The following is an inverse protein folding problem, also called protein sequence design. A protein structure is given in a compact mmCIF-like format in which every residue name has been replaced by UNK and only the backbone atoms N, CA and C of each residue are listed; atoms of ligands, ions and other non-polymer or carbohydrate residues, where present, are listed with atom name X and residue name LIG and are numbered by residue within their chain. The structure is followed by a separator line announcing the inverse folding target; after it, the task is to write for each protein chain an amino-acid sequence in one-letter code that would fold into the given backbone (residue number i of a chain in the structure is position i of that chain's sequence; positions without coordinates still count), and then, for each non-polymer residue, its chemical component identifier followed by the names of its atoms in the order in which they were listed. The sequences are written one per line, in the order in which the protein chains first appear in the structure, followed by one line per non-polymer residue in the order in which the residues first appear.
data_IF_725896569941
#
_entry.id   IF_725896569941
#
_cell.length_a   1.000
_cell.length_b   1.000
_cell.length_c   1.000
_cell.angle_alpha   90.00
_cell.angle_beta   90.00
_cell.angle_gamma   90.00
#
_symmetry.space_group_name_H-M   'P 1'
#
loop_
_entity.id
_entity.type
_entity.pdbx_description
1 polymer ?
#
# COMPACT_ATOMS: atom_id res chain seq x y z
N UNK A 1 -19.16 -11.88 0.84
CA UNK A 1 -19.34 -10.38 0.38
C UNK A 1 -18.68 -10.74 -1.18
N UNK A 2 -19.59 -10.03 -2.20
CA UNK A 2 -19.01 -10.06 -3.63
C UNK A 2 -18.33 -8.84 -3.54
N UNK A 3 -17.21 -8.95 -4.32
CA UNK A 3 -16.10 -8.06 -4.91
C UNK A 3 -16.74 -7.76 -6.14
N UNK A 4 -18.16 -6.79 -6.44
CA UNK A 4 -18.67 -6.71 -7.39
C UNK A 4 -18.50 -5.40 -8.19
N UNK A 5 -18.41 -5.26 -9.24
CA UNK A 5 -17.69 -4.64 -10.48
C UNK A 5 -18.50 -2.91 -10.35
N UNK A 6 -19.86 -3.14 -9.50
CA UNK A 6 -20.57 -2.27 -9.00
C UNK A 6 -19.78 -1.44 -8.09
N UNK A 7 -19.80 -1.88 -7.05
CA UNK A 7 -18.85 -1.09 -5.59
C UNK A 7 -17.46 -0.56 -5.69
N UNK A 8 -17.04 -1.34 -6.83
CA UNK A 8 -15.68 -0.79 -7.27
C UNK A 8 -15.59 0.50 -8.10
N UNK A 9 -16.60 0.76 -8.81
CA UNK A 9 -16.99 1.92 -9.69
C UNK A 9 -17.75 2.76 -8.70
N UNK A 10 -18.70 2.31 -7.73
CA UNK A 10 -18.83 3.39 -6.60
C UNK A 10 -18.00 4.02 -5.89
N UNK A 11 -17.25 3.29 -5.37
CA UNK A 11 -16.00 3.80 -4.53
C UNK A 11 -15.04 4.44 -5.36
N UNK A 12 -14.69 4.27 -6.39
CA UNK A 12 -13.63 5.02 -7.22
C UNK A 12 -14.73 6.39 -7.32
N UNK A 13 -15.63 6.35 -7.79
CA UNK A 13 -17.01 7.47 -8.34
C UNK A 13 -16.48 8.63 -6.73
N UNK A 14 -17.12 8.06 -5.90
CA UNK A 14 -17.10 8.86 -4.70
C UNK A 14 -15.58 9.16 -4.24
N UNK A 15 -14.42 8.79 -4.36
CA UNK A 15 -13.04 9.08 -3.78
C UNK A 15 -12.69 9.61 -4.95
N UNK A 16 -12.94 10.86 -6.25
CA UNK A 16 -12.82 11.49 -7.10
C UNK A 16 -12.50 12.59 -6.72
N UNK A 17 -13.44 13.10 -5.66
CA UNK A 17 -13.68 14.43 -5.45
C UNK A 17 -12.73 14.52 -3.91
N UNK A 18 -11.31 13.70 -3.76
CA UNK A 18 -10.85 13.54 -2.40
C UNK A 18 -9.20 12.89 -2.66
N UNK A 19 -9.39 12.45 -4.08
CA UNK A 19 -8.08 11.26 -4.23
C UNK A 19 -7.35 12.36 -5.67
N UNK A 20 -6.01 12.46 -6.11
CA UNK A 20 -5.41 13.03 -7.25
C UNK A 20 -5.84 11.47 -8.16
N UNK A 21 -6.37 12.11 -9.08
CA UNK A 21 -5.39 10.88 -10.39
C UNK A 21 -4.16 11.05 -10.72
N UNK A 22 -3.80 10.11 -10.05
CA UNK A 22 -2.03 10.19 -9.76
C UNK A 22 -1.52 9.54 -11.22
N UNK A 23 -0.66 10.53 -12.00
CA UNK A 23 0.06 10.78 -13.43
C UNK A 23 0.92 8.80 -13.42
N UNK A 24 0.87 9.11 -14.54
CA UNK A 24 1.48 7.64 -15.15
C UNK A 24 2.08 7.94 -16.04
N UNK A 25 4.22 7.17 -15.73
CA UNK A 25 4.89 8.06 -16.51
C UNK A 25 5.90 6.65 -17.07
N UNK A 26 5.90 6.74 -18.29
CA UNK A 26 6.78 6.00 -18.70
C UNK A 26 8.67 6.46 -19.54
N UNK A 27 9.50 5.55 -19.23
CA UNK A 27 10.64 5.90 -19.40
C UNK A 27 11.51 5.40 -20.43
N UNK A 28 11.84 5.82 -21.97
CA UNK A 28 12.74 4.80 -22.64
C UNK A 28 13.75 3.99 -22.62
N UNK A 29 14.30 4.53 -21.08
CA UNK A 29 15.76 3.66 -20.37
C UNK A 29 15.06 2.47 -19.60
N UNK A 30 13.95 2.59 -19.25
CA UNK A 30 13.31 1.93 -18.31
C UNK A 30 13.01 0.20 -19.21
N UNK A 31 12.23 0.78 -20.35
CA UNK A 31 11.49 -0.08 -21.33
C UNK A 31 12.91 -1.35 -22.59
N UNK A 32 14.11 -0.35 -22.21
CA UNK A 32 15.44 -1.09 -23.02
C UNK A 32 15.81 -1.53 -21.45
N UNK A 33 15.90 -1.50 -20.79
CA UNK A 33 16.36 -2.35 -19.13
C UNK A 33 15.89 -3.62 -19.47
N UNK A 34 14.57 -2.97 -19.09
CA UNK A 34 13.37 -4.56 -19.07
C UNK A 34 13.06 -4.90 -20.31
N UNK A 35 12.93 -4.76 -21.40
CA UNK A 35 13.01 -5.31 -22.71
C UNK A 35 11.25 -5.26 -22.44
N UNK A 36 10.65 -4.42 -22.42
CA UNK A 36 9.45 -4.45 -22.42
C UNK A 36 8.80 -3.10 -22.25
N UNK A 37 7.51 -2.69 -22.30
CA UNK A 37 6.75 -1.23 -22.53
C UNK A 37 6.81 -1.20 -20.60
N UNK A 38 6.93 -0.23 -20.13
CA UNK A 38 6.78 -0.07 -18.18
C UNK A 38 6.40 1.16 -18.32
N UNK A 39 4.87 0.91 -17.73
CA UNK A 39 4.00 2.50 -16.92
C UNK A 39 4.16 2.45 -15.59
N UNK A 40 4.58 3.64 -15.31
CA UNK A 40 4.85 3.80 -13.78
C UNK A 40 3.13 4.13 -13.09
N UNK A 41 2.40 3.61 -12.60
CA UNK A 41 1.22 4.57 -11.44
C UNK A 41 2.26 4.95 -10.13
N UNK A 42 1.98 6.33 -10.29
CA UNK A 42 2.77 7.41 -9.27
C UNK A 42 1.76 7.38 -8.01
N UNK A 43 1.94 6.64 -6.95
CA UNK A 43 0.86 6.95 -5.57
C UNK A 43 1.91 7.94 -5.10
N UNK A 44 2.97 7.77 -4.85
CA UNK A 44 4.11 8.97 -4.31
C UNK A 44 3.46 10.39 -4.69
N UNK A 45 2.87 10.53 -5.64
CA UNK A 45 2.19 12.02 -5.97
C UNK A 45 0.74 12.09 -5.42
N UNK A 46 0.29 11.02 -4.34
CA UNK A 46 -1.02 11.04 -4.26
C UNK A 46 -0.66 11.95 -2.36
N UNK A 47 -1.78 12.43 -2.18
CA UNK A 47 -2.29 13.15 -0.94
C UNK A 47 -1.62 12.39 0.38
N UNK A 48 -0.72 12.76 0.99
CA UNK A 48 0.04 12.25 2.06
C UNK A 48 1.49 11.36 1.44
N UNK A 49 1.77 11.81 0.19
CA UNK A 49 2.61 10.89 -0.08
C UNK A 49 2.38 9.34 -0.51
N UNK A 50 1.35 9.06 -0.66
CA UNK A 50 1.12 7.37 -0.69
C UNK A 50 -0.19 6.88 -0.97
N UNK A 51 -0.16 5.69 -1.67
CA UNK A 51 -1.55 5.45 -1.95
C UNK A 51 -3.05 5.25 -0.53
N UNK A 52 -2.37 5.24 0.77
CA UNK A 52 -2.77 4.98 1.69
C UNK A 52 -3.65 5.79 2.02
N UNK A 53 -3.67 7.11 1.01
CA UNK A 53 -4.69 7.95 1.16
C UNK A 53 -6.44 7.63 0.77
N UNK A 54 -6.53 6.94 -0.15
CA UNK A 54 -7.54 6.47 -0.93
C UNK A 54 -8.32 5.61 -0.10
N UNK A 55 -7.07 4.72 0.46
CA UNK A 55 -8.23 3.63 1.80
C UNK A 55 -8.61 4.33 3.00
N UNK A 56 -7.59 5.27 4.02
CA UNK A 56 -8.08 5.92 4.84
C UNK A 56 -9.32 7.10 4.46
N UNK A 57 -9.60 7.61 3.47
CA UNK A 57 -10.99 8.65 3.13
C UNK A 57 -11.78 7.27 3.15
N UNK A 58 -11.73 6.46 2.26
CA UNK A 58 -12.46 5.85 2.01
C UNK A 58 -13.25 4.94 3.62
N UNK A 59 -12.37 4.37 3.87
CA UNK A 59 -12.70 3.38 5.37
C UNK A 59 -13.35 4.42 6.23
N UNK A 60 -13.47 5.86 6.35
CA UNK A 60 -13.47 6.76 7.20
C UNK A 60 -14.99 7.30 7.15
N UNK A 61 -15.18 7.15 5.11
CA UNK A 61 -16.88 7.44 4.48
C UNK A 61 -17.42 6.52 5.15
N UNK A 62 -16.95 5.33 4.88
CA UNK A 62 -18.07 3.86 5.23
C UNK A 62 -17.85 4.00 6.41
N UNK A 63 -17.72 4.45 7.26
CA UNK A 63 -17.93 3.92 9.04
C UNK A 63 -19.12 4.18 9.21
N UNK A 64 -19.67 3.23 10.15
CA UNK A 64 -20.60 3.66 11.18
C UNK A 64 -21.19 4.90 11.67
N UNK A 65 -21.80 5.80 11.38
CA UNK A 65 -22.27 7.04 11.32
C UNK A 65 -22.61 7.50 13.37
N UNK A 66 -22.56 6.46 13.84
CA UNK A 66 -22.72 6.64 15.58
C UNK A 66 -20.90 6.49 16.01
N UNK A 67 -20.09 6.39 15.50
CA UNK A 67 -18.66 6.55 15.52
C UNK A 67 -18.51 8.08 14.84
N UNK A 68 -19.25 9.28 14.11
CA UNK A 68 -18.79 10.32 13.62
C UNK A 68 -17.98 11.18 14.87
N UNK A 69 -19.03 11.21 16.10
CA UNK A 69 -18.66 12.21 17.21
C UNK A 69 -17.58 11.61 17.73
N UNK A 70 -17.35 10.52 18.24
CA UNK A 70 -16.38 9.82 18.61
C UNK A 70 -14.91 9.21 18.00
N UNK A 71 -15.07 9.16 17.05
CA UNK A 71 -14.09 9.42 16.11
C UNK A 71 -13.55 7.75 15.82
N UNK A 72 -11.96 7.86 15.22
CA UNK A 72 -11.42 6.81 14.62
C UNK A 72 -10.19 6.58 15.34
N UNK A 73 -9.77 5.06 15.47
CA UNK A 73 -8.23 5.21 15.98
C UNK A 73 -7.68 3.84 15.14
N UNK A 74 -6.45 3.83 14.90
CA UNK A 74 -5.41 2.95 14.27
C UNK A 74 -4.41 3.06 14.87
N UNK A 75 -3.34 1.94 14.78
CA UNK A 75 -1.90 1.35 14.78
C UNK A 75 -0.86 1.38 13.90
N UNK A 76 -0.53 2.40 13.35
CA UNK A 76 0.28 2.68 12.65
C UNK A 76 1.61 3.80 12.69
N UNK A 77 2.69 3.21 12.85
CA UNK A 77 4.08 4.46 12.30
C UNK A 77 4.06 4.92 11.23
N UNK A 78 3.34 4.72 10.22
CA UNK A 78 3.86 4.71 8.46
C UNK A 78 2.87 5.93 7.86
N UNK A 79 2.57 5.37 6.88
CA UNK A 79 2.25 6.08 5.48
C UNK A 79 0.40 5.92 6.06
N UNK A 80 0.10 4.78 6.59
CA UNK A 80 -1.15 4.47 6.78
C UNK A 80 -1.64 5.96 8.26
N UNK A 81 -1.00 5.80 8.94
CA UNK A 81 -1.16 6.59 10.38
C UNK A 81 -1.33 7.90 9.77
N UNK A 82 -0.20 8.65 8.84
CA UNK A 82 -0.73 10.35 8.03
C UNK A 82 -1.80 9.92 7.49
N UNK A 83 -1.60 9.12 6.52
CA UNK A 83 -3.32 9.28 6.06
C UNK A 83 -4.70 9.11 6.91
N UNK A 84 -4.67 8.57 7.69
CA UNK A 84 -5.86 8.78 8.49
C UNK A 84 -5.80 9.86 9.49
N UNK A 85 -4.38 10.34 9.69
CA UNK A 85 -5.18 11.54 9.72
C UNK A 85 -5.29 12.80 9.90
N UNK A 86 -4.85 13.10 8.37
CA UNK A 86 -5.24 14.06 7.18
C UNK A 86 -6.74 13.26 6.72
N UNK A 87 -7.02 12.32 6.49
CA UNK A 87 -8.60 12.13 6.01
C UNK A 87 -9.31 12.63 7.09
N UNK A 88 -8.98 12.12 8.12
CA UNK A 88 -10.10 12.46 9.52
C UNK A 88 -10.34 13.86 9.65
N UNK A 89 -8.83 14.85 9.79
CA UNK A 89 -8.93 15.98 9.72
C UNK A 89 -9.50 16.34 8.71
N UNK A 90 -10.13 16.67 7.52
CA UNK A 90 -10.50 16.97 6.14
C UNK A 90 -11.81 16.25 6.41
N UNK A 91 -12.41 15.58 6.36
CA UNK A 91 -13.75 15.22 7.09
C UNK A 91 -14.00 15.74 8.70
N UNK A 92 -13.46 16.39 9.60
CA UNK A 92 -13.65 16.59 10.78
C UNK A 92 -14.15 15.46 11.97
N UNK A 93 -13.37 14.63 11.57
CA UNK A 93 -13.83 13.29 12.79
C UNK A 93 -12.48 13.00 13.71
N UNK A 94 -12.70 12.96 14.70
CA UNK A 94 -11.51 12.69 15.85
C UNK A 94 -10.95 11.49 15.51
N UNK A 95 -9.45 11.83 15.61
CA UNK A 95 -8.53 10.88 15.02
C UNK A 95 -7.80 10.48 16.17
N UNK A 96 -7.56 9.08 16.03
CA UNK A 96 -6.98 8.63 17.39
C UNK A 96 -5.22 7.53 16.73
N UNK A 97 -3.89 7.74 16.82
CA UNK A 97 -2.93 7.08 16.34
C UNK A 97 -2.12 6.31 17.42
N UNK A 98 -1.92 5.49 17.49
CA UNK A 98 -1.54 4.14 18.28
C UNK A 98 -0.05 3.93 17.41
N UNK A 99 1.19 4.24 17.93
CA UNK A 99 2.70 4.46 17.09
C UNK A 99 3.83 3.89 18.06
N UNK A 100 4.63 3.05 17.66
CA UNK A 100 6.07 3.10 18.57
C UNK A 100 6.33 4.21 19.27
N UNK A 101 7.24 4.23 20.32
CA UNK A 101 7.60 5.12 20.72
C UNK A 101 9.02 5.46 19.97
N UNK A 102 9.86 4.67 19.11
CA UNK A 102 10.80 4.55 18.21
C UNK A 102 10.59 5.20 16.67
N UNK A 103 9.13 5.76 16.52
CA UNK A 103 8.63 6.19 15.61
C UNK A 103 9.60 7.10 15.30
N UNK A 104 10.23 7.69 13.87
CA UNK A 104 10.99 8.58 13.57
C UNK A 104 10.56 9.81 13.04
N UNK A 105 11.01 11.04 13.94
CA UNK A 105 10.28 12.16 14.03
C UNK A 105 9.35 12.59 12.69
N UNK A 106 10.25 12.35 11.89
CA UNK A 106 8.84 12.99 10.05
C UNK A 106 8.28 12.49 10.37
N UNK A 107 8.23 11.21 10.50
CA UNK A 107 6.71 10.28 10.36
C UNK A 107 5.50 10.84 11.48
N UNK A 108 6.23 10.90 12.60
CA UNK A 108 5.47 11.87 13.87
C UNK A 108 4.84 12.94 13.68
N UNK A 109 6.21 14.16 13.06
CA UNK A 109 5.56 15.06 13.22
C UNK A 109 4.43 15.31 11.61
N UNK A 110 4.81 14.68 10.90
CA UNK A 110 3.34 14.08 9.86
C UNK A 110 2.08 14.05 10.45
N UNK A 111 2.11 12.98 11.17
CA UNK A 111 0.81 12.61 11.69
C UNK A 111 0.69 14.21 12.59
N UNK A 112 1.23 14.61 13.68
CA UNK A 112 0.97 15.66 14.43
C UNK A 112 -0.02 16.74 13.83
N UNK A 113 0.40 17.34 12.41
CA UNK A 113 0.14 18.30 11.67
C UNK A 113 -1.70 17.80 12.03
N UNK A 114 -2.01 16.80 11.85
CA UNK A 114 -3.46 16.44 11.67
C UNK A 114 -4.20 16.26 12.67
N UNK A 115 -3.90 15.29 13.59
CA UNK A 115 -4.16 15.38 14.76
C UNK A 115 -3.35 15.16 16.28
N UNK A 116 -3.86 15.97 17.90
CA UNK A 116 -2.85 15.22 18.82
C UNK A 116 -3.10 14.41 19.76
N UNK A 117 -4.15 13.71 19.29
CA UNK A 117 -4.31 11.94 19.87
C UNK A 117 -3.32 11.33 19.81
N UNK A 118 -1.99 11.14 19.40
CA UNK A 118 -0.83 10.26 19.49
C UNK A 118 -0.52 9.64 20.90
N UNK A 119 -0.78 8.29 20.52
CA UNK A 119 -0.27 7.61 21.83
C UNK A 119 0.58 6.93 21.50
N UNK A 120 1.83 6.57 22.21
CA UNK A 120 2.86 5.68 22.32
C UNK A 120 3.16 4.51 22.67
N UNK A 121 3.41 3.59 22.00
CA UNK A 121 3.37 2.24 22.70
C UNK A 121 4.68 1.50 22.53
N UNK A 122 5.19 0.20 22.98
CA UNK A 122 6.76 -0.19 23.03
C UNK A 122 7.02 -0.40 20.93
N UNK A 123 7.81 -0.68 20.80
CA UNK A 123 8.15 -1.14 19.34
C UNK A 123 8.04 -2.25 18.81
N UNK A 124 6.89 -3.35 18.92
CA UNK A 124 6.97 -4.39 18.61
C UNK A 124 4.83 -4.31 18.31
N UNK A 125 4.46 -5.60 17.49
CA UNK A 125 3.36 -5.57 16.68
C UNK A 125 2.44 -6.03 18.15
N UNK A 126 2.43 -6.19 19.10
CA UNK A 126 1.98 -6.99 20.01
C UNK A 126 1.35 -5.88 20.58
N UNK A 127 2.66 -4.94 21.54
CA UNK A 127 1.99 -3.51 22.26
C UNK A 127 1.03 -2.30 21.24
N UNK A 128 1.70 -2.33 20.00
CA UNK A 128 0.28 -2.09 19.29
C UNK A 128 -0.94 -2.31 19.49
N UNK A 129 -1.38 -3.65 19.58
CA UNK A 129 -2.48 -3.83 18.95
C UNK A 129 -3.18 -4.09 20.40
N UNK A 130 -2.38 -4.37 21.73
CA UNK A 130 -2.59 -4.63 22.88
C UNK A 130 -3.07 -3.16 23.45
N UNK A 131 -2.26 -2.10 23.22
CA UNK A 131 -2.78 -0.69 23.66
C UNK A 131 -3.75 0.03 22.99
N UNK A 132 -4.00 -0.53 21.44
CA UNK A 132 -5.14 -0.29 21.08
C UNK A 132 -6.69 -0.83 21.22
N UNK A 133 -6.32 -2.34 21.71
CA UNK A 133 -7.34 -2.73 22.50
C UNK A 133 -7.79 -2.02 23.57
N UNK A 134 -6.86 -2.06 24.63
CA UNK A 134 -7.28 -1.25 26.22
C UNK A 134 -8.27 0.40 25.65
N UNK A 135 -7.76 1.30 24.51
CA UNK A 135 -7.99 2.35 24.27
C UNK A 135 -9.49 1.80 23.68
N UNK A 136 -10.16 1.12 23.12
CA UNK A 136 -11.01 0.65 22.80
C UNK A 136 -11.97 0.06 23.20
N UNK A 137 -11.66 -0.77 24.43
CA UNK A 137 -12.59 -0.79 25.91
C UNK A 137 -13.23 0.30 26.66
N UNK A 138 -12.58 1.87 26.76
CA UNK A 138 -12.85 2.50 27.61
C UNK A 138 -13.26 3.89 26.92
N UNK A 139 -13.14 3.60 25.34
CA UNK A 139 -13.32 4.47 24.22
C UNK A 139 -14.57 4.06 23.10
N UNK A 140 -15.38 4.87 22.72
CA UNK A 140 -16.57 4.13 21.88
C UNK A 140 -15.42 4.63 20.59
N UNK A 141 -14.70 4.19 19.91
CA UNK A 141 -13.92 4.69 18.82
C UNK A 141 -13.92 3.17 17.54
N UNK A 142 -14.36 4.30 16.56
CA UNK A 142 -13.98 2.77 15.44
C UNK A 142 -12.77 2.74 14.92
N UNK A 143 -12.23 1.16 14.84
CA UNK A 143 -10.85 0.80 14.62
C UNK A 143 -10.80 0.63 13.12
N UNK A 144 -10.07 1.21 12.35
CA UNK A 144 -9.77 0.67 11.05
C UNK A 144 -8.33 0.36 10.99
N UNK A 145 -7.98 -1.12 10.52
CA UNK A 145 -6.50 -1.43 10.35
C UNK A 145 -6.16 -1.12 8.89
N UNK A 146 -5.18 -1.28 9.19
CA UNK A 146 -4.30 -0.41 8.30
C UNK A 146 -4.21 -1.24 6.84
N UNK A 147 -4.67 -2.69 6.61
CA UNK A 147 -4.58 -3.42 5.45
C UNK A 147 -5.94 -4.59 5.84
N UNK A 148 -5.91 -4.82 6.69
CA UNK A 148 -6.79 -6.18 6.96
C UNK A 148 -8.75 -5.33 7.50
N UNK A 149 -9.00 -4.80 6.39
CA UNK A 149 -10.17 -4.32 6.53
C UNK A 149 -10.64 -3.93 5.13
N UNK A 150 -11.89 -4.34 4.47
CA UNK A 150 -12.44 -4.31 3.28
C UNK A 150 -12.89 -3.22 2.65
N UNK A 151 -13.48 -2.15 3.67
CA UNK A 151 -13.30 -0.41 3.04
C UNK A 151 -12.02 -0.08 2.81
N UNK A 152 -10.89 -0.09 3.33
CA UNK A 152 -9.26 -0.13 3.26
C UNK A 152 -9.04 -0.40 2.28
N UNK A 153 -9.27 -2.03 1.72
CA UNK A 153 -9.03 -2.76 0.31
C UNK A 153 -9.46 -2.10 -0.93
N UNK A 154 -10.98 -1.65 -0.63
CA UNK A 154 -12.10 -1.01 -1.69
C UNK A 154 -11.18 0.48 -1.89
N UNK A 155 -10.88 0.73 -1.00
CA UNK A 155 -10.38 2.14 -1.47
C UNK A 155 -8.79 2.06 -2.17
N UNK A 156 -8.30 1.03 -1.94
CA UNK A 156 -6.66 0.93 -2.56
C UNK A 156 -7.15 0.83 -4.10
N UNK A 157 -8.43 -0.73 -4.35
CA UNK A 157 -8.83 -0.52 -5.64
C UNK A 157 -9.19 0.39 -6.77
N UNK A 158 -9.29 1.34 -6.27
CA UNK A 158 -9.39 2.94 -6.86
C UNK A 158 -8.02 3.33 -7.32
N UNK A 159 -6.84 3.01 -7.58
CA UNK A 159 -5.49 2.97 -8.02
C UNK A 159 -5.22 2.58 -9.16
N UNK A 160 -5.85 0.87 -8.71
CA UNK A 160 -5.55 0.12 -10.13
C UNK A 160 -6.91 0.22 -10.68
N UNK A 161 -7.83 0.23 -10.62
CA UNK A 161 -9.00 0.97 -11.68
C UNK A 161 -8.82 2.20 -12.43
N UNK A 162 -8.20 3.22 -12.52
CA UNK A 162 -8.02 4.33 -12.69
C UNK A 162 -6.77 3.79 -13.73
N UNK A 163 -5.93 2.93 -13.43
CA UNK A 163 -4.70 2.33 -14.14
C UNK A 163 -4.81 1.93 -15.15
N UNK A 164 -5.80 0.75 -15.03
CA UNK A 164 -6.32 -0.15 -16.14
C UNK A 164 -7.20 0.39 -17.08
N UNK A 165 -8.07 1.52 -16.70
CA UNK A 165 -8.77 2.57 -17.29
C UNK A 165 -8.47 3.37 -18.23
N UNK A 166 -7.27 3.75 -18.09
CA UNK A 166 -6.55 4.70 -18.47
C UNK A 166 -5.48 4.19 -19.68
N UNK A 167 -4.95 2.52 -19.06
CA UNK A 167 -3.98 1.64 -19.76
C UNK A 167 -4.82 1.13 -20.23
N UNK A 168 -5.72 0.41 -20.68
CA UNK A 168 -6.84 -1.31 -20.69
C UNK A 168 -5.92 -2.48 -21.30
N UNK A 169 -4.33 -2.09 -22.28
CA UNK A 169 -3.74 -2.62 -23.10
C UNK A 169 -2.38 -3.31 -22.13
N UNK A 170 -2.50 -3.35 -20.56
CA UNK A 170 -1.64 -3.71 -19.30
C UNK A 170 -1.81 -5.44 -19.41
N UNK A 171 -0.77 -6.33 -19.97
CA UNK A 171 -0.46 -7.23 -19.60
C UNK A 171 -0.14 -7.68 -18.07
N UNK A 172 0.06 -6.98 -17.80
CA UNK A 172 0.57 -7.46 -15.98
C UNK A 172 0.56 -6.18 -15.22
N UNK A 173 -0.24 -6.26 -13.65
CA UNK A 173 0.44 -5.01 -12.91
C UNK A 173 0.73 -5.42 -11.55
N UNK A 174 2.32 -4.91 -11.24
CA UNK A 174 3.02 -5.38 -10.05
C UNK A 174 2.69 -4.34 -8.85
N UNK A 175 2.57 -4.81 -7.93
CA UNK A 175 2.20 -4.37 -6.50
C UNK A 175 2.57 -4.76 -5.81
N UNK A 176 3.59 -4.19 -4.89
CA UNK A 176 4.16 -4.26 -3.50
C UNK A 176 3.50 -4.57 -2.46
N UNK A 177 3.83 -6.15 -1.87
CA UNK A 177 2.92 -6.70 -0.40
C UNK A 177 3.85 -6.25 0.57
N UNK A 178 3.37 -5.85 1.37
CA UNK A 178 3.46 -6.28 3.05
C UNK A 178 1.79 -6.49 3.71
N UNK A 179 1.22 -5.49 4.47
CA UNK A 179 0.04 -6.23 4.91
C UNK A 179 -1.30 -6.53 3.76
N UNK A 180 -1.11 -6.77 2.64
CA UNK A 180 -1.86 -7.09 1.66
C UNK A 180 -2.87 -6.49 0.63
N UNK A 181 -3.14 -5.02 1.57
CA UNK A 181 -4.21 -4.45 1.37
C UNK A 181 -4.36 -3.97 0.02
N UNK A 182 -2.73 -3.18 -0.37
CA UNK A 182 -3.02 -3.13 -2.06
C UNK A 182 -3.22 -3.78 -2.83
N UNK A 183 -2.14 -4.99 -2.93
CA UNK A 183 -2.77 -6.02 -3.88
C UNK A 183 -3.84 -6.71 -3.84
N UNK A 184 -4.88 -6.48 -2.86
CA UNK A 184 -5.90 -7.16 -2.77
C UNK A 184 -6.55 -6.71 -3.31
N UNK A 185 -6.60 -4.93 -3.14
CA UNK A 185 -7.85 -3.71 -3.58
C UNK A 185 -7.54 -3.47 -5.12
N UNK A 186 -6.26 -4.22 -5.70
CA UNK A 186 -5.53 -4.44 -7.12
C UNK A 186 -6.05 -5.06 -7.60
N UNK A 187 -5.87 -6.18 -7.31
CA UNK A 187 -6.76 -8.03 -7.69
C UNK A 187 -8.10 -7.46 -8.45
N UNK A 188 -9.16 -7.06 -6.83
CA UNK A 188 -10.21 -7.50 -7.57
C UNK A 188 -10.51 -5.92 -8.40
N UNK A 189 -9.29 -5.36 -8.57
CA UNK A 189 -9.77 -4.63 -9.73
C UNK A 189 -9.73 -4.93 -10.98
N UNK A 190 -8.64 -5.35 -11.65
CA UNK A 190 -7.86 -5.81 -12.39
C UNK A 190 -9.45 -7.06 -13.09
N UNK A 191 -9.60 -8.02 -11.62
CA UNK A 191 -10.01 -9.14 -11.69
C UNK A 191 -11.78 -8.52 -12.64
N UNK A 192 -12.18 -7.78 -12.29
CA UNK A 192 -13.78 -6.91 -12.79
C UNK A 192 -13.57 -5.90 -13.56
N UNK A 193 -12.12 -5.66 -14.17
CA UNK A 193 -12.21 -4.68 -15.44
C UNK A 193 -11.03 -4.68 -16.16
N UNK A 194 -10.34 -5.46 -16.54
CA UNK A 194 -9.69 -6.63 -17.11
C UNK A 194 -9.88 -7.83 -17.33
N UNK A 195 -9.86 -8.43 -18.65
CA UNK A 195 -9.94 -9.72 -19.48
C UNK A 195 -8.45 -10.47 -19.44
N UNK A 196 -7.55 -10.07 -19.94
CA UNK A 196 -6.33 -9.82 -20.00
C UNK A 196 -5.24 -9.85 -18.96
N UNK A 197 -5.32 -8.78 -18.22
CA UNK A 197 -4.41 -8.06 -17.34
C UNK A 197 -4.32 -8.87 -16.11
N UNK A 198 -3.16 -9.45 -15.74
CA UNK A 198 -2.51 -10.15 -14.23
C UNK A 198 -2.20 -9.34 -13.71
N UNK A 199 -2.06 -9.56 -12.07
CA UNK A 199 -1.71 -8.99 -11.02
C UNK A 199 -0.34 -10.22 -10.67
N UNK A 200 0.81 -9.43 -10.35
CA UNK A 200 1.99 -10.20 -9.80
C UNK A 200 2.61 -9.11 -8.21
N UNK A 201 2.69 -9.91 -7.52
CA UNK A 201 3.62 -9.48 -6.18
C UNK A 201 4.86 -9.02 -6.16
N UNK A 202 4.93 -8.11 -5.44
CA UNK A 202 6.49 -7.72 -5.02
C UNK A 202 7.01 -7.76 -3.77
N UNK A 203 7.44 -9.01 -3.20
CA UNK A 203 8.25 -8.73 -1.71
C UNK A 203 9.58 -8.53 -1.46
N UNK A 204 10.26 -8.31 -0.94
CA UNK A 204 11.51 -8.50 0.21
C UNK A 204 11.79 -9.86 0.61
N UNK A 205 12.72 -10.20 -0.12
CA UNK A 205 13.00 -12.13 0.84
C UNK A 205 13.30 -11.97 2.00
N UNK A 206 13.42 -11.24 2.64
CA UNK A 206 13.67 -10.95 3.88
C UNK A 206 12.20 -10.91 5.09
N UNK A 207 11.57 -10.88 4.45
CA UNK A 207 10.14 -10.53 5.20
C UNK A 207 9.17 -11.19 3.96
N UNK A 208 8.88 -12.33 3.81
CA UNK A 208 8.52 -13.27 2.69
C UNK A 208 6.95 -13.86 2.71
N UNK A 209 6.66 -13.26 3.79
CA UNK A 209 5.16 -14.10 4.71
C UNK A 209 3.92 -14.44 3.46
N UNK A 210 3.91 -13.45 2.25
CA UNK A 210 2.87 -13.44 1.48
C UNK A 210 3.53 -14.38 0.51
N UNK A 211 4.50 -14.61 0.13
CA UNK A 211 5.10 -16.05 -1.03
C UNK A 211 5.02 -17.25 -0.14
N UNK A 212 5.14 -17.16 0.97
CA UNK A 212 4.52 -18.30 1.50
C UNK A 212 3.37 -18.96 2.00
N UNK A 213 2.83 -17.94 2.41
CA UNK A 213 1.14 -18.19 2.16
C UNK A 213 0.58 -18.26 1.41
N UNK A 214 1.02 -17.99 -0.11
CA UNK A 214 0.64 -18.15 -0.99
C UNK A 214 1.02 -19.90 -1.92
N UNK A 215 2.05 -20.12 -1.43
CA UNK A 215 2.54 -21.40 -1.54
C UNK A 215 1.86 -22.41 -0.70
N UNK A 216 1.82 -22.07 0.51
CA UNK A 216 1.22 -23.54 1.94
C UNK A 216 -0.57 -23.18 1.72
N UNK A 217 -0.72 -22.51 1.19
CA UNK A 217 -2.44 -22.15 1.25
C UNK A 217 -2.93 -21.29 2.55
N UNK A 218 -2.23 -21.09 3.73
CA UNK A 218 -2.39 -20.64 4.82
C UNK A 218 -1.63 -19.51 4.71
N UNK A 219 -2.19 -18.37 6.16
CA UNK A 219 -1.76 -17.49 6.72
C UNK A 219 -0.01 -17.33 7.16
N UNK A 220 1.09 -17.40 6.68
CA UNK A 220 2.28 -17.41 7.12
C UNK A 220 2.78 -16.01 7.67
N UNK A 221 3.87 -16.15 8.73
CA UNK A 221 4.25 -14.69 10.01
C UNK A 221 5.41 -14.82 9.00
N UNK A 222 6.16 -13.58 9.61
CA UNK A 222 8.25 -13.42 9.38
C UNK A 222 8.14 -12.99 10.22
N UNK A 223 9.48 -14.36 10.84
CA UNK A 223 10.27 -14.37 12.27
C UNK A 223 10.41 -12.69 12.25
N UNK A 224 11.35 -12.38 11.45
CA UNK A 224 12.06 -10.87 11.53
C UNK A 224 11.43 -9.64 10.68
N UNK A 225 11.27 -8.55 10.66
CA UNK A 225 11.12 -7.83 10.15
C UNK A 225 12.87 -6.67 9.51
N UNK A 226 13.71 -7.21 9.21
CA UNK A 226 14.80 -6.64 8.69
C UNK A 226 14.63 -6.63 7.65
N UNK A 227 13.96 -5.11 7.03
CA UNK A 227 14.18 -4.86 5.67
C UNK A 227 14.30 -3.51 5.36
N UNK A 228 15.01 -2.85 4.52
CA UNK A 228 14.60 -1.35 4.48
C UNK A 228 13.29 -1.04 3.71
N UNK A 229 12.58 -1.65 3.05
CA UNK A 229 10.95 -1.20 2.43
C UNK A 229 10.07 -1.81 3.83
N UNK A 230 10.29 -0.46 4.94
CA UNK A 230 9.65 -0.49 6.12
C UNK A 230 8.02 -0.35 5.52
N UNK A 231 8.11 0.09 4.56
CA UNK A 231 6.06 -0.24 4.47
C UNK A 231 5.57 -2.03 4.16
N UNK A 232 6.27 -2.62 3.97
CA UNK A 232 6.41 -4.25 3.45
C UNK A 232 6.37 -4.91 4.67
N UNK A 233 6.88 -4.78 6.09
CA UNK A 233 6.94 -5.16 7.46
C UNK A 233 5.96 -6.01 8.00
N UNK A 234 4.76 -5.91 7.45
CA UNK A 234 3.31 -6.13 8.41
C UNK A 234 3.07 -7.59 7.59
N UNK A 235 2.49 -8.37 8.07
CA UNK A 235 2.22 -9.96 7.84
C UNK A 235 0.44 -10.03 6.97
N UNK A 236 0.44 -10.72 6.18
CA UNK A 236 -0.79 -10.94 5.86
C UNK A 236 -2.19 -10.83 6.45
N UNK A 237 -3.63 -10.74 6.70
CA UNK A 237 -4.81 -10.71 7.40
C UNK A 237 -5.72 -11.56 6.56
N UNK A 238 -6.62 -11.84 7.57
CA UNK A 238 -8.06 -13.00 7.02
C UNK A 238 -8.33 -12.65 6.05
N UNK A 239 -8.91 -10.89 5.86
CA UNK A 239 -9.93 -10.91 4.72
C UNK A 239 -9.34 -10.61 3.73
N UNK A 240 -7.81 -9.85 3.44
CA UNK A 240 -7.23 -9.84 2.10
C UNK A 240 -6.62 -11.24 1.66
N UNK A 241 -6.02 -12.36 2.72
CA UNK A 241 -5.58 -13.11 1.91
C UNK A 241 -6.20 -14.05 1.34
N UNK A 242 -7.80 -14.36 1.01
CA UNK A 242 -8.26 -14.86 0.22
C UNK A 242 -8.46 -14.53 -0.93
N UNK A 243 -8.43 -12.96 -1.16
CA UNK A 243 -8.53 -12.06 -2.39
C UNK A 243 -7.51 -12.37 -2.85
N UNK A 244 -5.83 -12.50 -2.58
CA UNK A 244 -4.12 -12.25 -3.18
C UNK A 244 -4.36 -13.91 -3.80
N UNK A 245 -4.95 -14.98 -2.98
CA UNK A 245 -5.14 -16.55 -3.21
C UNK A 245 -5.74 -16.28 -4.64
N UNK A 246 -7.06 -15.96 -4.42
CA UNK A 246 -7.99 -16.17 -6.03
C UNK A 246 -7.32 -15.59 -6.95
N UNK A 247 -6.84 -14.14 -7.00
CA UNK A 247 -6.53 -13.17 -7.98
C UNK A 247 -5.32 -12.78 -8.30
N UNK A 248 -4.03 -13.25 -7.46
CA UNK A 248 -2.95 -13.10 -7.81
C UNK A 248 -1.99 -14.10 -8.16
N UNK A 249 -1.85 -13.65 -9.35
CA UNK A 249 -0.67 -14.83 -10.23
C UNK A 249 0.60 -15.45 -9.49
N UNK A 250 1.26 -14.68 -9.63
CA UNK A 250 2.14 -15.11 -8.28
C UNK A 250 2.60 -14.10 -7.82
N UNK A 251 3.90 -13.98 -6.71
CA UNK A 251 4.33 -13.45 -6.00
C UNK A 251 6.24 -13.83 -6.37
N UNK A 252 6.91 -12.22 -6.47
CA UNK A 252 7.80 -12.67 -6.71
C UNK A 252 8.94 -12.14 -5.43
N UNK A 253 10.04 -12.86 -5.24
CA UNK A 253 11.05 -12.02 -4.26
C UNK A 253 12.09 -11.70 -4.53
N UNK A 254 12.55 -10.47 -4.37
CA UNK A 254 13.90 -9.33 -4.16
C UNK A 254 14.83 -9.14 -3.34
N UNK A 255 16.01 -9.09 -3.35
CA UNK A 255 16.77 -8.99 -2.08
C UNK A 255 16.94 -7.88 -1.81
N UNK A 256 17.43 -6.98 -0.58
CA UNK A 256 17.71 -5.94 0.18
C UNK A 256 18.64 -4.88 -1.03
N UNK A 257 19.43 -5.56 -1.91
CA UNK A 257 20.64 -5.10 -2.81
C UNK A 257 19.81 -4.77 -3.84
N UNK A 258 18.84 -5.59 -4.44
CA UNK A 258 18.33 -5.05 -6.07
C UNK A 258 17.21 -4.36 -5.24
N UNK A 259 16.29 -4.44 -4.11
CA UNK A 259 15.52 -2.74 -4.34
C UNK A 259 16.43 -1.78 -4.05
N UNK A 260 17.85 -1.73 -3.18
CA UNK A 260 18.62 -0.30 -3.51
C UNK A 260 19.35 -0.07 -4.77
N UNK A 261 19.54 -1.17 -5.59
CA UNK A 261 19.40 -0.44 -6.95
C UNK A 261 18.56 -0.06 -8.01
N UNK A 262 17.20 -0.73 -7.47
CA UNK A 262 16.11 0.27 -8.29
C UNK A 262 15.83 1.12 -7.45
N UNK A 263 16.01 1.38 -6.55
CA UNK A 263 15.67 2.87 -5.68
C UNK A 263 16.61 3.68 -6.04
N UNK A 264 18.19 3.15 -6.61
CA UNK A 264 18.97 4.37 -7.26
C UNK A 264 18.40 4.76 -8.62
N UNK A 265 17.78 3.64 -9.44
CA UNK A 265 17.68 3.64 -10.58
C UNK A 265 16.51 4.70 -11.07
N UNK A 266 15.50 5.03 -9.84
CA UNK A 266 14.49 5.58 -9.77
C UNK A 266 14.79 7.13 -9.35
N UNK A 267 15.19 7.18 -9.05
CA UNK A 267 15.43 8.31 -8.16
C UNK A 267 16.65 9.50 -9.33
N UNK A 268 17.71 8.45 -9.08
CA UNK A 268 18.91 8.93 -10.37
C UNK A 268 18.66 9.35 -11.70
N UNK A 269 17.50 8.09 -12.38
CA UNK A 269 17.42 8.34 -13.90
C UNK A 269 16.43 8.57 -14.17
N UNK A 270 15.09 8.56 -13.54
CA UNK A 270 14.08 8.81 -13.86
C UNK A 270 13.76 10.18 -12.90
N UNK A 271 14.36 10.95 -11.61
CA UNK A 271 14.22 11.46 -10.93
C UNK A 271 13.01 11.77 -10.62
N UNK A 272 12.36 10.61 -9.90
CA UNK A 272 10.74 10.72 -9.02
C UNK A 272 11.47 9.96 -8.08
N UNK A 273 11.04 10.84 -6.51
CA UNK A 273 11.12 10.42 -5.45
C UNK A 273 10.12 9.15 -5.06
N UNK A 274 10.79 8.37 -4.17
CA UNK A 274 10.17 7.15 -4.18
C UNK A 274 10.71 6.53 -3.00
N UNK A 275 9.83 5.80 -1.60
CA UNK A 275 10.16 5.00 -0.68
C UNK A 275 10.68 3.55 -1.15
N UNK A 276 11.41 3.12 -0.41
CA UNK A 276 12.11 2.08 -0.93
C UNK A 276 11.51 0.57 -1.07
N UNK A 277 9.95 0.73 -0.61
CA UNK A 277 8.86 -0.16 -0.58
C UNK A 277 8.16 -0.09 -1.98
N UNK A 278 8.30 1.36 -2.63
CA UNK A 278 7.50 0.98 -4.18
C UNK A 278 8.94 0.68 -4.94
N UNK A 279 10.40 0.45 -4.52
CA UNK A 279 11.30 0.11 -6.02
C UNK A 279 11.09 -1.05 -5.46
N UNK A 280 10.65 -2.02 -4.63
CA UNK A 280 10.97 -3.10 -5.05
C UNK A 280 10.26 -4.27 -6.36
N UNK A 281 8.59 -3.24 -6.49
CA UNK A 281 7.90 -3.59 -7.74
C UNK A 281 9.12 -3.88 -9.26
N UNK A 282 9.88 -2.40 -9.59
CA UNK A 282 10.78 -1.78 -10.42
C UNK A 282 12.49 -3.19 -10.23
N UNK A 283 12.18 -4.13 -9.30
CA UNK A 283 13.55 -4.61 -8.89
C UNK A 283 13.05 -6.09 -9.17
N UNK A 284 11.63 -6.36 -8.99
CA UNK A 284 11.00 -7.68 -8.98
C UNK A 284 10.42 -8.16 -10.94
N UNK A 285 10.73 -6.64 -11.61
CA UNK A 285 10.39 -6.70 -13.12
C UNK A 285 12.13 -6.83 -13.49
N UNK A 286 12.81 -6.18 -13.07
CA UNK A 286 14.26 -6.32 -13.35
C UNK A 286 15.13 -7.83 -13.25
N UNK A 287 15.23 -7.81 -12.23
CA UNK A 287 15.13 -9.83 -12.08
C UNK A 287 14.31 -10.87 -13.03
N UNK A 288 13.52 -10.76 -13.42
CA UNK A 288 12.62 -11.57 -14.17
C UNK A 288 12.34 -11.31 -15.11
N UNK A 289 12.69 -10.04 -16.19
CA UNK A 289 13.00 -9.33 -17.33
C UNK A 289 12.39 -10.15 -18.69
N UNK A 290 13.38 -11.16 -18.54
CA UNK A 290 13.16 -12.29 -19.58
C UNK A 290 12.08 -12.96 -19.60
N UNK A 291 10.79 -13.12 -18.63
CA UNK A 291 9.85 -13.43 -18.63
C UNK A 291 8.44 -12.67 -19.33
N UNK A 292 9.07 -11.16 -19.37
CA UNK A 292 8.02 -9.89 -19.29
C UNK A 292 8.25 -9.48 -20.35
N UNK A 293 9.04 -10.30 -21.33
CA UNK A 293 9.94 -9.43 -23.01
C UNK A 293 8.54 -9.35 -23.46
N UNK A 294 8.53 -8.03 -24.22
CA UNK A 294 7.69 -7.58 -25.32
C UNK A 294 6.25 -7.18 -24.71
N UNK A 295 6.03 -7.38 -23.04
CA UNK A 295 4.79 -7.44 -22.74
C UNK A 295 4.84 -5.85 -21.64
N UNK A 296 3.35 -5.42 -22.07
CA UNK A 296 2.94 -3.73 -21.03
C UNK A 296 2.63 -3.97 -19.84
N UNK A 297 3.88 -3.74 -19.16
CA UNK A 297 3.70 -3.77 -17.37
C UNK A 297 3.38 -2.75 -16.92
N UNK A 298 2.41 -2.51 -16.12
CA UNK A 298 2.63 -1.66 -15.12
C UNK A 298 2.72 -2.00 -13.76
N UNK A 299 3.68 -0.70 -12.82
CA UNK A 299 4.37 -0.91 -12.06
C UNK A 299 3.62 0.22 -10.69
N UNK A 300 3.46 -0.24 -9.63
CA UNK A 300 2.77 0.81 -9.04
C UNK A 300 3.75 1.23 -7.87
N UNK A 301 4.01 2.75 -7.90
CA UNK A 301 4.77 3.05 -7.02
C UNK A 301 3.99 3.42 -5.67
N UNK A 302 4.26 2.96 -4.88
CA UNK A 302 3.30 2.72 -3.44
C UNK A 302 3.14 4.10 -2.71
N UNK A 303 4.26 4.89 -2.58
CA UNK A 303 4.81 5.98 -1.86
C UNK A 303 5.79 6.90 -2.51
N UNK A 304 6.85 7.57 -1.34
CA UNK A 304 7.54 8.49 -1.39
C UNK A 304 8.05 9.02 0.08
N UNK A 305 7.71 8.52 0.92
CA UNK A 305 7.57 9.08 2.90
C UNK A 305 8.92 8.73 2.83
N UNK A 306 10.36 9.13 2.27
CA UNK A 306 11.45 8.82 2.51
C UNK A 306 12.58 9.45 3.56
N UNK A 307 13.25 9.08 4.34
CA UNK A 307 13.70 10.09 4.74
C UNK A 307 15.64 9.93 4.39
N UNK A 308 15.85 10.75 3.25
CA UNK A 308 17.02 11.07 3.00
C UNK A 308 18.07 10.83 3.94
N UNK A 309 18.01 10.73 5.31
CA UNK A 309 18.94 11.08 6.21
C UNK A 309 19.53 9.74 6.42
N UNK A 310 18.44 8.48 6.27
CA UNK A 310 18.39 7.35 6.74
C UNK A 310 18.96 6.64 5.23
N UNK A 311 19.24 6.95 4.18
CA UNK A 311 19.82 6.53 2.94
C UNK A 311 21.15 5.83 2.98
N UNK A 312 21.95 5.84 3.24
CA UNK A 312 23.87 5.19 2.30
C UNK A 312 23.51 5.10 1.58
N UNK A 313 23.83 5.86 0.43
CA UNK A 313 24.22 6.25 -0.57
C UNK A 313 25.30 5.62 -0.85
#
# INVERSE_FOLDING_TARGET
MSYERHNIKSVSKDLQKFVINTPVFRFDVIDSLCNCNVFFKCENFQHTGSFKYRAAINAIKKMPVEFKQTGVITHSSGNFAHALARAAYELKIPCHIVMPNNTPNFKKSSVLSYTKNVIECESNLKAREFTTSEILKNKNLYFIHPSNNMDVILGNSSCALEFIIDYPNLDFIFSPIGGGGLIAGTSIAINNFSENCQVIGAEPSNVDDAYRSLISGKIEFNESTNTIADGLRTNLGSINFPIIQNYVKEILLVSEDEIMDSLDIIINKLKIVVEPSSAVVLAALIKNNKKFKNKNIGLIMCGGNIDFNSLKF
#
